data_IF_313635905552
#
_entry.id   IF_313635905552
#
_cell.length_a   1.000
_cell.length_b   1.000
_cell.length_c   1.000
_cell.angle_alpha   90.00
_cell.angle_beta   90.00
_cell.angle_gamma   90.00
#
_symmetry.space_group_name_H-M   'P 1'
#
loop_
_entity.id
_entity.type
_entity.pdbx_description
1 polymer ?
#
# COMPACT_ATOMS: atom_id res chain seq x y z
N UNK A 1 -31.28 -9.26 9.50
CA UNK A 1 -30.86 -7.93 9.89
C UNK A 1 -29.87 -7.27 10.60
N UNK A 2 -30.35 -5.66 11.05
CA UNK A 2 -29.01 -5.07 11.58
C UNK A 2 -29.62 -5.16 12.99
N UNK A 3 -28.72 -6.48 14.07
CA UNK A 3 -29.29 -6.72 15.25
C UNK A 3 -28.30 -6.37 16.19
N UNK A 4 -27.26 -5.67 15.52
CA UNK A 4 -26.21 -5.73 16.65
C UNK A 4 -25.27 -6.61 16.72
N UNK A 5 -25.56 -7.94 16.57
CA UNK A 5 -24.29 -8.91 17.09
C UNK A 5 -23.55 -9.17 15.84
N UNK A 6 -23.08 -8.52 14.58
CA UNK A 6 -22.40 -8.62 13.40
C UNK A 6 -21.72 -7.05 13.53
N UNK A 7 -20.40 -7.03 14.12
CA UNK A 7 -19.82 -5.72 13.52
C UNK A 7 -18.35 -5.64 12.75
N UNK A 8 -18.41 -5.16 12.21
CA UNK A 8 -17.20 -4.88 10.83
C UNK A 8 -16.35 -4.21 11.81
N UNK A 9 -14.79 -4.61 12.06
CA UNK A 9 -13.54 -3.91 11.99
C UNK A 9 -12.78 -3.84 10.43
N UNK A 10 -12.36 -2.28 10.15
CA UNK A 10 -12.01 -2.09 8.91
C UNK A 10 -11.28 -0.76 9.34
N UNK A 11 -10.63 -0.74 8.18
CA UNK A 11 -9.40 0.68 7.91
C UNK A 11 -9.73 1.14 6.58
N UNK A 12 -8.79 2.32 6.70
CA UNK A 12 -9.76 3.62 5.45
C UNK A 12 -9.10 3.31 3.66
N UNK A 13 -9.12 1.61 4.06
CA UNK A 13 -9.46 1.16 2.48
C UNK A 13 -10.72 1.00 2.32
N UNK A 14 -11.61 1.03 3.25
CA UNK A 14 -12.84 0.73 2.44
C UNK A 14 -13.52 1.89 1.98
N UNK A 15 -13.49 2.83 2.22
CA UNK A 15 -13.12 4.16 1.27
C UNK A 15 -12.89 4.27 0.03
N UNK A 16 -11.10 3.95 -0.14
CA UNK A 16 -10.83 3.74 -1.40
C UNK A 16 -10.97 2.77 -2.21
N UNK A 17 -11.37 1.71 -2.01
CA UNK A 17 -12.14 0.05 -2.43
C UNK A 17 -13.48 0.63 -3.19
N UNK A 18 -14.32 1.02 -1.99
CA UNK A 18 -15.75 1.53 -2.26
C UNK A 18 -15.44 2.70 -3.86
N UNK A 19 -14.75 4.07 -3.01
CA UNK A 19 -14.39 4.66 -4.69
C UNK A 19 -13.94 4.36 -5.78
N UNK A 20 -13.46 3.34 -6.01
CA UNK A 20 -12.75 2.27 -7.41
C UNK A 20 -14.03 1.32 -7.64
N UNK A 21 -15.03 1.08 -7.09
CA UNK A 21 -15.76 0.01 -7.22
C UNK A 21 -15.48 -1.26 -6.99
N UNK A 22 -14.26 -1.39 -6.36
CA UNK A 22 -13.55 -2.64 -6.23
C UNK A 22 -14.51 -3.63 -5.18
N UNK A 23 -15.13 -2.34 -4.25
CA UNK A 23 -15.96 -3.04 -3.16
C UNK A 23 -17.11 -1.91 -3.30
N UNK A 24 -18.37 -3.26 -3.11
CA UNK A 24 -19.79 -2.54 -2.98
C UNK A 24 -20.33 -2.15 -1.54
N UNK A 25 -19.91 -2.31 -0.47
CA UNK A 25 -19.95 -2.19 1.08
C UNK A 25 -18.73 -0.69 0.87
N UNK A 26 -19.29 0.65 1.10
CA UNK A 26 -18.91 2.03 1.43
C UNK A 26 -19.44 2.51 2.69
N UNK A 27 -18.71 3.80 3.33
CA UNK A 27 -18.99 3.97 4.08
C UNK A 27 -20.48 4.61 4.84
N UNK A 28 -21.25 4.98 3.55
CA UNK A 28 -22.89 4.89 3.87
C UNK A 28 -23.23 3.49 4.01
N UNK A 29 -22.68 2.70 3.54
CA UNK A 29 -23.02 1.36 4.17
C UNK A 29 -22.92 0.70 5.59
N UNK A 30 -22.61 1.84 6.14
CA UNK A 30 -22.22 1.11 7.87
C UNK A 30 -22.69 2.63 8.76
N UNK A 31 -22.86 2.32 10.14
CA UNK A 31 -23.07 2.78 10.97
C UNK A 31 -21.68 2.78 12.02
N UNK A 32 -20.76 4.45 12.05
CA UNK A 32 -19.66 4.36 12.73
C UNK A 32 -19.77 4.39 14.35
N UNK A 33 -19.09 3.28 14.66
CA UNK A 33 -18.58 3.42 16.33
C UNK A 33 -17.81 3.79 16.94
N UNK A 34 -16.78 3.26 16.77
CA UNK A 34 -15.19 4.07 17.14
C UNK A 34 -14.23 3.73 16.49
N UNK A 35 -13.13 4.26 16.64
CA UNK A 35 -12.19 4.41 16.04
C UNK A 35 -11.03 3.33 17.16
N UNK A 36 -10.54 2.50 16.53
CA UNK A 36 -9.80 1.50 17.29
C UNK A 36 -8.17 1.65 17.50
N UNK A 37 -7.99 2.17 16.70
CA UNK A 37 -6.02 1.69 16.28
C UNK A 37 -5.87 2.94 15.69
N UNK A 38 -4.00 3.44 15.54
CA UNK A 38 -3.75 4.55 14.49
C UNK A 38 -2.60 3.63 14.25
N UNK A 39 -2.19 3.38 13.27
CA UNK A 39 -1.15 2.40 12.21
C UNK A 39 -0.14 3.88 11.88
N UNK A 40 1.36 3.22 12.14
CA UNK A 40 2.35 4.20 11.33
C UNK A 40 2.75 3.12 9.70
N UNK A 41 2.04 3.67 8.96
CA UNK A 41 2.90 2.99 7.63
C UNK A 41 4.37 3.70 7.19
N UNK A 42 5.03 2.85 7.06
CA UNK A 42 6.45 2.68 6.51
C UNK A 42 6.92 1.84 5.24
N UNK A 43 7.42 3.16 4.64
CA UNK A 43 7.82 2.42 3.45
C UNK A 43 9.42 1.36 3.73
N UNK A 44 9.45 0.35 2.92
CA UNK A 44 10.21 -0.66 3.77
C UNK A 44 11.27 -1.16 2.42
N UNK A 45 12.33 -1.42 1.80
CA UNK A 45 12.85 -2.16 1.44
C UNK A 45 13.85 -3.53 1.79
N UNK A 46 14.41 -4.69 1.06
CA UNK A 46 15.38 -5.18 1.66
C UNK A 46 16.69 -4.67 2.47
N UNK A 47 16.72 -5.91 2.85
CA UNK A 47 18.08 -4.90 3.89
C UNK A 47 19.33 -5.07 3.18
N UNK A 48 19.58 -5.83 1.75
CA UNK A 48 20.68 -5.53 0.99
C UNK A 48 19.90 -4.35 -0.44
N UNK A 49 19.15 -4.11 0.03
CA UNK A 49 18.49 -2.56 -1.14
C UNK A 49 19.54 -1.40 -1.06
N UNK A 50 20.45 -1.13 -2.42
CA UNK A 50 21.06 -0.28 -2.57
C UNK A 50 20.36 1.36 -2.31
N UNK A 51 19.00 0.94 -1.54
CA UNK A 51 18.37 2.52 -1.03
C UNK A 51 18.54 2.25 0.25
N UNK A 52 19.22 3.34 0.59
CA UNK A 52 19.09 4.03 2.22
C UNK A 52 18.33 4.90 2.63
N UNK A 53 17.83 6.00 1.81
CA UNK A 53 16.77 6.90 1.99
C UNK A 53 15.98 7.48 1.50
N UNK A 54 15.42 8.29 1.84
CA UNK A 54 13.76 8.49 0.48
C UNK A 54 14.19 9.21 -0.64
N UNK A 55 15.20 10.34 -0.51
CA UNK A 55 15.78 10.88 -1.74
C UNK A 55 16.64 9.06 -2.74
N UNK A 56 16.88 8.18 -2.40
CA UNK A 56 17.73 7.14 -3.13
C UNK A 56 16.64 6.62 -3.78
N UNK A 57 15.40 6.52 -2.95
CA UNK A 57 13.76 5.91 -3.46
C UNK A 57 13.56 6.71 -4.31
N UNK A 58 13.42 7.87 -4.69
CA UNK A 58 12.89 9.01 -5.77
C UNK A 58 13.72 9.03 -7.01
N UNK A 59 15.18 8.51 -6.82
CA UNK A 59 16.57 8.59 -7.57
C UNK A 59 16.16 7.19 -8.47
N UNK A 60 15.70 6.17 -7.48
CA UNK A 60 15.56 4.94 -8.14
C UNK A 60 14.11 5.00 -8.61
N UNK A 61 13.54 6.15 -8.32
CA UNK A 61 11.66 5.59 -9.20
C UNK A 61 12.07 6.53 -10.41
N UNK A 62 12.73 7.37 -10.40
CA UNK A 62 13.10 8.76 -11.51
C UNK A 62 13.58 7.60 -12.73
N UNK A 63 15.11 7.09 -12.15
CA UNK A 63 15.93 6.17 -13.27
C UNK A 63 15.15 4.77 -14.47
N UNK A 64 13.72 4.71 -13.78
CA UNK A 64 12.88 3.83 -14.44
C UNK A 64 12.49 3.95 -16.01
N UNK A 65 12.87 5.34 -16.18
CA UNK A 65 12.57 6.29 -17.97
C UNK A 65 13.81 5.88 -18.44
N UNK A 66 14.94 6.00 -18.01
CA UNK A 66 16.09 5.05 -18.97
C UNK A 66 16.95 3.65 -18.16
N UNK A 67 16.22 2.69 -17.42
CA UNK A 67 16.80 1.55 -17.11
C UNK A 67 15.37 0.78 -16.41
N UNK A 68 16.22 -0.02 -15.94
CA UNK A 68 15.48 -0.82 -14.69
C UNK A 68 14.50 -0.44 -13.97
N UNK A 69 13.53 -0.70 -14.06
CA UNK A 69 12.27 -0.08 -13.50
C UNK A 69 12.27 -0.62 -11.94
N UNK A 70 12.05 0.26 -10.72
CA UNK A 70 11.78 -0.42 -9.75
C UNK A 70 10.39 -0.61 -9.22
N UNK A 71 10.50 -2.30 -8.62
CA UNK A 71 9.33 -3.37 -8.84
C UNK A 71 8.94 -2.90 -7.05
N UNK A 72 7.50 -2.30 -7.16
CA UNK A 72 6.61 -1.47 -5.95
C UNK A 72 5.01 -2.85 -5.27
N UNK A 73 5.59 -3.66 -4.49
CA UNK A 73 4.54 -4.29 -4.37
C UNK A 73 3.44 -3.84 -3.17
N UNK A 74 2.22 -3.96 -4.17
CA UNK A 74 0.82 -3.20 -3.70
C UNK A 74 -1.07 -4.56 -3.81
N UNK A 75 -1.17 -4.15 -3.06
CA UNK A 75 -2.75 -4.52 -3.33
C UNK A 75 -3.65 -3.41 -4.06
N UNK A 76 -3.99 -3.65 -4.97
CA UNK A 76 -4.51 -2.37 -6.18
C UNK A 76 -6.12 -2.27 -5.05
N UNK A 77 -5.93 -1.21 -4.95
CA UNK A 77 -6.89 0.09 -4.27
C UNK A 77 -6.86 -0.08 -2.67
N UNK A 78 -6.03 -0.90 -1.79
CA UNK A 78 -5.39 -0.82 -0.64
C UNK A 78 -4.53 0.11 -0.03
N UNK A 79 -4.58 0.24 1.43
CA UNK A 79 -3.78 1.22 2.12
C UNK A 79 -2.33 1.83 1.43
N UNK A 80 -1.62 0.25 1.21
CA UNK A 80 -0.02 0.59 0.27
C UNK A 80 -0.28 1.10 -0.80
N UNK A 81 -1.61 0.44 -2.05
CA UNK A 81 -1.07 1.45 -3.13
C UNK A 81 -1.52 2.83 -3.01
N UNK A 82 -2.33 3.28 -1.88
CA UNK A 82 -2.30 4.87 -1.71
C UNK A 82 -0.96 5.33 -1.67
N UNK A 83 -0.88 4.90 -0.44
CA UNK A 83 0.68 5.21 0.20
C UNK A 83 1.95 5.58 -0.61
N UNK A 84 1.96 4.45 -1.60
CA UNK A 84 2.99 4.43 -2.87
C UNK A 84 2.48 5.50 -3.43
N UNK A 85 1.30 5.79 -4.01
CA UNK A 85 1.50 6.68 -5.42
C UNK A 85 1.04 8.21 -4.42
N UNK A 86 1.17 8.53 -3.15
CA UNK A 86 1.31 9.43 -2.73
C UNK A 86 2.63 9.74 -2.67
N UNK A 87 3.57 8.79 -1.70
CA UNK A 87 4.91 8.61 -2.12
C UNK A 87 5.87 9.06 -3.15
N UNK A 88 5.59 9.00 -4.64
CA UNK A 88 5.70 9.22 -5.64
C UNK A 88 5.28 10.66 -6.29
N UNK A 89 4.52 11.05 -5.69
CA UNK A 89 3.49 12.20 -6.45
C UNK A 89 4.43 13.07 -6.51
N UNK A 90 5.77 13.43 -5.75
CA UNK A 90 6.74 14.55 -5.69
C UNK A 90 7.71 14.94 -7.05
N UNK A 91 7.74 13.32 -7.77
CA UNK A 91 8.77 13.20 -8.79
C UNK A 91 8.12 12.54 -9.71
N UNK A 92 8.64 12.55 -10.93
CA UNK A 92 8.23 12.08 -12.46
C UNK A 92 8.88 9.96 -11.77
N UNK A 93 8.04 9.38 -12.81
CA UNK A 93 8.40 8.02 -12.46
C UNK A 93 7.87 7.12 -13.13
N UNK A 94 8.86 6.26 -13.16
CA UNK A 94 8.41 4.79 -14.26
C UNK A 94 8.55 3.66 -13.39
N UNK A 95 7.49 3.39 -12.48
CA UNK A 95 7.75 1.92 -12.29
C UNK A 95 6.60 0.97 -11.81
N UNK A 96 7.54 -0.22 -11.64
CA UNK A 96 5.99 -1.35 -12.26
C UNK A 96 5.13 -1.82 -10.77
N UNK A 97 3.93 -0.92 -10.76
CA UNK A 97 3.40 -1.83 -9.52
C UNK A 97 3.23 -3.73 -9.60
N UNK A 98 3.54 -4.12 -8.51
CA UNK A 98 3.22 -5.70 -8.88
C UNK A 98 1.74 -6.06 -7.49
N UNK A 99 1.13 -6.46 -8.00
CA UNK A 99 0.10 -7.15 -7.20
C UNK A 99 0.51 -8.35 -6.48
N UNK A 100 0.75 -8.09 -5.22
CA UNK A 100 0.97 -9.13 -4.09
C UNK A 100 0.06 -9.70 -3.42
N UNK A 101 -0.87 -8.85 -2.97
CA UNK A 101 -2.20 -8.99 -2.17
C UNK A 101 -2.11 -8.57 -0.91
N UNK A 102 -2.55 -9.12 -0.10
CA UNK A 102 -2.54 -8.29 1.35
C UNK A 102 -1.31 -8.46 2.33
N UNK A 103 -0.74 -7.39 3.39
CA UNK A 103 0.72 -7.59 3.64
C UNK A 103 1.27 -9.03 4.19
N UNK A 104 0.97 -9.73 4.61
CA UNK A 104 1.89 -10.56 4.78
C UNK A 104 1.92 -11.27 3.25
N UNK A 105 1.74 -11.13 2.40
CA UNK A 105 2.05 -12.05 1.04
C UNK A 105 2.96 -10.93 0.54
N UNK A 106 2.69 -9.66 0.35
CA UNK A 106 3.79 -8.27 -0.15
C UNK A 106 4.96 -8.72 0.76
N UNK A 107 5.18 -8.67 2.03
CA UNK A 107 6.18 -9.20 2.63
C UNK A 107 6.99 -10.23 2.28
N UNK A 108 5.98 -11.32 2.39
CA UNK A 108 7.07 -12.58 1.21
C UNK A 108 7.55 -11.84 0.13
N UNK A 109 7.39 -11.73 -0.52
CA UNK A 109 7.48 -10.94 -1.89
C UNK A 109 8.53 -9.65 -2.00
N UNK A 110 8.73 -9.52 -1.11
CA UNK A 110 9.65 -8.53 -0.48
C UNK A 110 11.22 -9.15 0.24
N UNK A 111 10.94 -10.17 0.81
CA UNK A 111 11.85 -11.05 1.35
C UNK A 111 12.52 -11.79 0.47
N UNK A 112 11.49 -12.10 -0.41
CA UNK A 112 11.68 -13.14 -1.75
C UNK A 112 12.56 -12.52 -2.81
N UNK A 113 12.62 -11.32 -3.31
CA UNK A 113 12.96 -10.68 -4.21
C UNK A 113 12.51 -10.79 -5.03
N UNK A 114 10.72 -10.56 -4.75
CA UNK A 114 10.40 -10.41 -6.07
C UNK A 114 9.48 -8.89 -6.53
N UNK A 115 9.72 -8.33 -5.63
CA UNK A 115 9.60 -6.55 -5.28
C UNK A 115 10.90 -6.35 -4.56
N UNK A 116 11.01 -5.04 -5.03
CA UNK A 116 12.23 -3.69 -4.64
C UNK A 116 11.73 -3.38 -2.94
N UNK A 117 10.18 -2.50 -2.84
CA UNK A 117 10.13 -1.66 -1.91
C UNK A 117 8.50 -2.39 -1.80
N UNK A 118 7.74 -1.83 -0.61
CA UNK A 118 6.32 -1.29 -0.23
C UNK A 118 6.03 -0.71 0.91
N UNK A 119 4.70 -0.82 1.06
CA UNK A 119 4.74 0.17 2.40
C UNK A 119 3.94 -0.81 3.44
N UNK A 120 4.40 -0.77 4.68
CA UNK A 120 3.75 -1.46 5.67
C UNK A 120 3.18 -0.93 6.64
N UNK A 121 2.28 -0.97 7.44
CA UNK A 121 1.77 -1.33 8.16
C UNK A 121 2.54 -1.74 9.65
N UNK A 122 2.81 -0.56 10.69
CA UNK A 122 3.30 -1.16 11.85
C UNK A 122 3.02 -0.88 12.69
N UNK A 123 2.21 -2.14 13.73
CA UNK A 123 1.51 -1.72 14.53
C UNK A 123 2.15 -2.74 15.77
#
# INVERSE_FOLDING_TARGET
PADGYTLLFTHEALLTSSAMGANRLGPASLTPIAQVAKEVIVLAVRKDSPITSLQGFYDAAAKGHAGDKLKLGINPGAANHFFLLNALAPVEHDVIFVPTGGGAKTLKSLLGGHIDASAFAVS
#
